data_IF_421137637819
#
_entry.id   IF_421137637819
#
_cell.length_a   1.000
_cell.length_b   1.000
_cell.length_c   1.000
_cell.angle_alpha   90.00
_cell.angle_beta   90.00
_cell.angle_gamma   90.00
#
_symmetry.space_group_name_H-M   'P 1'
#
loop_
_entity.id
_entity.type
_entity.pdbx_description
1 polymer ?
#
# COMPACT_ATOMS: atom_id res chain seq x y z
N UNK A 1 11.48 9.71 -10.77
CA UNK A 1 10.24 8.99 -9.69
C UNK A 1 8.91 9.10 -10.37
N UNK A 2 8.11 8.13 -10.36
CA UNK A 2 6.86 7.71 -11.33
C UNK A 2 6.18 7.20 -10.37
N UNK A 3 6.23 7.22 -9.02
CA UNK A 3 5.53 6.81 -8.21
C UNK A 3 4.70 8.30 -7.85
N UNK A 4 3.22 7.93 -7.29
CA UNK A 4 1.99 8.75 -7.19
C UNK A 4 2.49 9.95 -5.93
N UNK A 5 3.55 9.36 -5.07
CA UNK A 5 4.22 10.25 -3.83
C UNK A 5 4.96 11.93 -4.58
N UNK A 6 4.94 11.70 -5.44
CA UNK A 6 5.69 13.02 -6.76
C UNK A 6 4.68 13.52 -7.46
N UNK A 7 3.24 12.59 -7.50
CA UNK A 7 2.04 13.82 -8.50
C UNK A 7 1.73 15.09 -7.61
N UNK A 8 1.88 15.99 -8.22
CA UNK A 8 1.10 17.25 -7.77
C UNK A 8 0.39 17.33 -7.05
N UNK A 9 -0.19 17.62 -6.20
CA UNK A 9 -1.54 17.63 -5.64
C UNK A 9 -2.16 18.62 -5.63
N UNK A 10 -3.81 18.72 -5.19
CA UNK A 10 -4.87 19.87 -5.57
C UNK A 10 -4.19 20.89 -4.75
N UNK A 11 -3.63 21.18 -3.39
CA UNK A 11 -3.17 21.70 -2.71
C UNK A 11 -1.81 22.45 -3.78
N UNK A 12 -0.44 21.78 -4.11
CA UNK A 12 0.47 22.26 -5.51
C UNK A 12 -0.17 23.12 -6.50
N UNK A 13 -1.37 22.66 -6.94
CA UNK A 13 -2.12 23.42 -8.17
C UNK A 13 -2.91 24.44 -7.64
N UNK A 14 -2.60 24.86 -6.84
CA UNK A 14 -3.42 25.69 -6.06
C UNK A 14 -2.26 26.43 -5.59
N UNK A 15 -1.14 26.40 -5.15
CA UNK A 15 -0.27 27.14 -4.50
C UNK A 15 1.46 27.33 -4.90
N UNK A 16 2.22 26.11 -4.30
CA UNK A 16 3.63 25.89 -4.69
C UNK A 16 4.05 24.72 -5.16
N UNK A 17 4.39 24.11 -6.40
CA UNK A 17 4.76 22.93 -6.70
C UNK A 17 6.20 23.07 -5.79
N UNK A 18 6.41 21.38 -5.68
CA UNK A 18 8.07 21.32 -4.42
C UNK A 18 9.11 21.74 -5.85
N UNK A 19 8.90 21.31 -6.91
CA UNK A 19 10.01 22.01 -8.12
C UNK A 19 10.27 23.64 -8.83
N UNK A 20 9.32 24.22 -8.28
CA UNK A 20 9.26 25.82 -8.27
C UNK A 20 9.49 26.12 -7.33
N UNK A 21 9.97 25.98 -6.21
CA UNK A 21 10.73 26.72 -4.79
C UNK A 21 11.21 27.38 -5.14
N UNK A 22 11.72 28.74 -5.08
CA UNK A 22 12.88 29.52 -5.58
C UNK A 22 14.25 29.38 -4.36
N UNK A 23 15.11 29.30 -5.25
CA UNK A 23 16.52 29.31 -4.44
C UNK A 23 16.74 30.79 -4.67
N UNK A 24 16.55 31.76 -5.00
CA UNK A 24 16.50 33.25 -4.68
C UNK A 24 16.07 33.51 -3.59
N UNK A 25 14.84 33.57 -2.32
CA UNK A 25 14.09 33.56 -1.35
C UNK A 25 15.09 32.70 -0.55
N UNK A 26 15.66 33.56 0.50
CA UNK A 26 15.95 33.30 1.72
C UNK A 26 15.11 32.71 2.92
N UNK A 27 15.27 31.99 3.50
CA UNK A 27 14.08 31.76 4.74
C UNK A 27 14.90 32.01 5.80
N UNK A 28 14.35 32.66 7.11
CA UNK A 28 14.85 33.37 8.06
C UNK A 28 15.09 31.82 8.69
N UNK A 29 15.91 31.73 9.69
CA UNK A 29 15.90 30.45 10.73
C UNK A 29 15.64 30.85 11.76
N UNK A 30 14.02 30.02 12.14
CA UNK A 30 13.07 30.08 12.85
C UNK A 30 14.31 29.76 14.76
N UNK A 31 13.47 30.59 15.27
CA UNK A 31 14.57 30.59 16.62
C UNK A 31 14.14 29.11 17.62
N UNK A 32 12.91 28.41 17.01
CA UNK A 32 12.58 27.25 18.05
C UNK A 32 13.55 26.38 16.66
N UNK A 33 13.76 26.25 15.61
CA UNK A 33 14.41 25.40 14.55
C UNK A 33 15.47 24.53 15.36
N UNK A 34 15.28 23.43 14.98
CA UNK A 34 16.90 22.28 14.91
C UNK A 34 18.21 22.82 15.05
N UNK A 35 17.82 23.71 13.46
CA UNK A 35 18.98 24.16 13.36
C UNK A 35 19.79 25.69 13.95
N UNK A 36 18.91 25.95 14.69
CA UNK A 36 19.48 26.98 15.64
C UNK A 36 20.09 26.37 17.45
N UNK A 37 19.50 25.02 17.70
CA UNK A 37 20.00 24.24 18.54
C UNK A 37 20.86 23.45 19.06
N UNK A 38 21.83 23.64 19.59
CA UNK A 38 23.07 22.54 19.96
C UNK A 38 23.95 22.81 18.95
N UNK A 39 25.19 23.15 19.36
CA UNK A 39 26.83 23.41 19.02
C UNK A 39 26.97 23.34 17.75
N UNK A 40 25.82 23.22 16.94
CA UNK A 40 26.16 23.75 15.59
C UNK A 40 25.54 24.87 15.26
N UNK A 41 26.04 26.28 15.87
CA UNK A 41 25.76 27.61 15.49
C UNK A 41 26.15 28.14 13.91
N UNK A 42 24.89 27.76 13.11
CA UNK A 42 25.34 28.25 11.57
C UNK A 42 24.68 29.96 12.10
N UNK A 43 26.26 30.42 11.88
CA UNK A 43 26.25 31.63 11.86
C UNK A 43 25.48 32.90 11.20
N UNK A 44 24.46 31.78 10.22
CA UNK A 44 23.70 32.60 9.12
C UNK A 44 22.43 32.86 9.64
N UNK A 45 22.18 33.98 9.75
CA UNK A 45 20.59 34.42 10.18
C UNK A 45 19.14 33.68 8.87
N UNK A 46 20.11 33.36 7.53
CA UNK A 46 19.17 32.69 7.12
C UNK A 46 19.52 32.29 6.05
N UNK A 47 18.99 30.74 5.33
CA UNK A 47 19.25 30.39 3.97
C UNK A 47 18.33 30.04 3.11
N UNK A 48 19.03 29.95 1.89
CA UNK A 48 18.22 29.76 0.40
C UNK A 48 17.21 29.13 0.91
N UNK A 49 16.21 28.43 0.34
CA UNK A 49 14.85 27.98 0.69
C UNK A 49 15.20 26.34 0.39
N UNK A 50 15.70 25.70 -0.48
CA UNK A 50 16.36 24.43 -0.40
C UNK A 50 17.68 23.98 0.91
N UNK A 51 18.40 24.60 0.44
CA UNK A 51 19.06 25.12 1.77
C UNK A 51 18.94 24.73 2.84
N UNK A 52 17.80 25.93 3.38
CA UNK A 52 16.98 25.50 4.39
C UNK A 52 16.52 24.34 5.30
N UNK A 53 15.77 23.44 3.69
CA UNK A 53 15.11 22.27 3.86
C UNK A 53 16.17 21.12 4.22
N UNK A 54 17.53 21.24 3.34
CA UNK A 54 18.29 19.84 3.46
C UNK A 54 19.12 19.89 4.97
N UNK A 55 19.38 21.50 4.92
CA UNK A 55 20.20 21.29 6.29
C UNK A 55 18.77 20.93 7.26
N UNK A 56 17.91 21.30 7.69
CA UNK A 56 16.59 20.97 8.52
C UNK A 56 16.80 19.37 8.67
N UNK A 57 16.67 18.82 7.76
CA UNK A 57 16.59 17.16 7.15
C UNK A 57 17.67 16.23 7.58
N UNK A 58 18.93 17.02 7.37
CA UNK A 58 20.01 16.40 7.76
C UNK A 58 20.39 16.55 9.41
N UNK A 59 19.47 17.35 9.94
CA UNK A 59 19.87 17.85 11.50
C UNK A 59 19.27 16.17 12.09
N UNK A 60 18.39 15.49 11.30
CA UNK A 60 17.72 14.41 11.99
C UNK A 60 18.35 12.71 11.11
N UNK A 61 18.62 11.85 11.97
CA UNK A 61 18.30 11.00 12.26
C UNK A 61 17.76 9.76 11.19
N UNK A 62 17.81 9.36 10.02
CA UNK A 62 16.83 8.46 9.18
C UNK A 62 17.46 6.84 9.36
N UNK A 63 17.91 5.99 10.19
CA UNK A 63 18.23 5.36 9.61
C UNK A 63 17.85 4.63 10.65
N UNK A 64 18.04 3.22 10.24
CA UNK A 64 17.33 2.21 10.86
C UNK A 64 18.09 1.40 12.73
N UNK A 65 17.19 1.22 13.28
CA UNK A 65 17.64 0.79 14.95
C UNK A 65 18.87 -0.05 15.08
N UNK A 66 18.99 -0.85 13.78
CA UNK A 66 20.17 -1.99 14.31
C UNK A 66 21.44 -1.68 13.85
N UNK A 67 22.09 0.03 13.44
CA UNK A 67 23.15 0.31 13.62
C UNK A 67 23.50 1.19 14.73
N UNK A 68 23.12 0.47 15.90
CA UNK A 68 24.02 0.95 17.20
C UNK A 68 25.54 1.64 16.93
N UNK A 69 25.74 1.64 16.28
CA UNK A 69 27.28 2.51 15.92
C UNK A 69 26.72 3.96 17.15
N UNK A 70 27.52 4.24 17.92
CA UNK A 70 27.37 5.11 19.03
C UNK A 70 27.77 6.59 18.19
N UNK A 71 26.65 7.39 17.22
CA UNK A 71 27.44 8.41 16.85
C UNK A 71 27.27 9.38 18.27
N UNK A 72 28.65 9.99 18.16
CA UNK A 72 28.94 11.45 19.25
C UNK A 72 28.03 12.54 19.52
N UNK A 73 27.17 12.13 17.87
CA UNK A 73 26.26 13.26 17.74
C UNK A 73 24.83 12.64 17.84
N UNK A 74 24.02 13.18 18.98
CA UNK A 74 22.75 12.51 19.20
C UNK A 74 21.69 13.13 18.32
N UNK A 75 22.06 12.75 16.97
CA UNK A 75 20.81 13.09 15.93
C UNK A 75 19.69 12.70 16.74
N UNK A 76 18.24 13.51 16.63
CA UNK A 76 17.18 12.94 16.86
C UNK A 76 16.53 11.84 15.54
N UNK A 77 16.50 10.31 16.11
CA UNK A 77 16.21 9.59 15.14
C UNK A 77 14.76 9.58 14.64
N UNK A 78 14.67 9.28 13.34
CA UNK A 78 13.19 9.34 12.79
C UNK A 78 12.79 8.39 11.99
N UNK A 79 12.71 7.06 13.02
CA UNK A 79 12.39 5.60 12.24
C UNK A 79 10.69 6.15 11.58
N UNK A 80 10.71 4.80 10.79
CA UNK A 80 8.94 4.09 10.23
C UNK A 80 8.06 4.78 11.40
N UNK A 81 8.55 3.82 12.71
CA UNK A 81 7.94 4.01 14.14
C UNK A 81 7.75 5.25 14.36
N UNK A 82 8.33 6.46 14.47
CA UNK A 82 8.13 7.38 14.69
C UNK A 82 7.02 8.25 14.21
N UNK A 83 7.15 7.86 12.89
CA UNK A 83 5.75 8.81 11.78
C UNK A 83 4.54 8.07 12.39
N UNK A 84 4.46 7.00 13.23
CA UNK A 84 3.49 6.69 13.91
C UNK A 84 2.79 7.56 14.65
N UNK A 85 3.76 8.01 15.62
CA UNK A 85 3.77 8.64 16.38
C UNK A 85 3.01 10.00 16.30
N UNK A 86 4.03 10.68 15.50
CA UNK A 86 3.98 12.06 14.67
C UNK A 86 2.28 11.95 14.26
N UNK A 87 1.79 11.34 13.80
CA UNK A 87 0.66 11.12 13.28
C UNK A 87 -0.78 11.20 14.36
N UNK A 88 -0.20 10.14 15.24
CA UNK A 88 -1.33 10.69 16.45
C UNK A 88 -1.15 11.86 17.63
N UNK A 89 0.11 12.31 17.56
CA UNK A 89 -0.03 13.74 17.63
C UNK A 89 -1.09 14.66 16.83
N UNK A 90 -0.71 14.67 15.76
CA UNK A 90 -1.58 16.05 15.05
C UNK A 90 -2.93 15.24 14.84
N UNK A 91 -3.14 14.60 15.10
CA UNK A 91 -5.01 13.92 14.90
C UNK A 91 -5.89 14.06 16.17
N UNK A 92 -5.01 14.19 17.45
CA UNK A 92 -5.13 13.81 18.74
C UNK A 92 -5.61 13.34 19.09
N UNK A 93 -5.45 11.85 19.00
CA UNK A 93 -6.62 10.97 18.97
C UNK A 93 -8.56 10.34 18.91
N UNK A 94 -8.93 11.70 18.51
CA UNK A 94 -10.08 11.99 18.20
C UNK A 94 -10.89 10.77 17.49
N UNK A 95 -10.05 10.52 16.19
CA UNK A 95 -10.65 9.73 15.55
C UNK A 95 -10.04 7.73 15.72
N UNK A 96 -9.75 7.84 17.10
CA UNK A 96 -9.38 6.14 17.37
C UNK A 96 -8.17 5.94 16.45
N UNK A 97 -7.07 6.62 16.29
CA UNK A 97 -5.65 6.15 16.02
C UNK A 97 -5.37 5.79 17.17
N UNK A 98 -4.82 4.39 17.27
CA UNK A 98 -4.09 4.21 18.26
C UNK A 98 -2.75 2.94 17.77
N UNK A 99 -1.46 3.81 17.65
CA UNK A 99 -0.42 2.76 17.57
C UNK A 99 -0.17 1.54 18.30
N UNK A 100 -0.29 0.28 17.46
CA UNK A 100 -0.06 -1.00 18.24
C UNK A 100 1.64 -0.72 18.12
N UNK A 101 1.79 -1.46 19.65
CA UNK A 101 3.59 -1.41 19.98
C UNK A 101 4.10 -2.65 18.72
N UNK A 102 5.64 -2.17 18.61
CA UNK A 102 6.30 -3.13 17.21
C UNK A 102 6.46 -4.74 17.91
N UNK A 103 6.23 -4.85 18.93
CA UNK A 103 6.73 -6.47 19.26
C UNK A 103 5.04 -7.02 19.16
N UNK A 104 3.97 -6.22 19.36
CA UNK A 104 2.60 -7.29 19.32
C UNK A 104 2.37 -7.63 17.66
N UNK A 105 2.86 -6.14 17.24
CA UNK A 105 2.64 -6.41 15.70
C UNK A 105 3.40 -7.74 15.27
N UNK A 106 4.29 -7.98 15.01
CA UNK A 106 5.65 -8.92 15.05
C UNK A 106 5.19 -10.03 15.73
N UNK A 107 4.94 -10.28 16.87
CA UNK A 107 4.43 -11.49 17.48
C UNK A 107 3.23 -12.42 16.32
N UNK A 108 2.39 -11.16 16.25
CA UNK A 108 0.79 -10.99 15.83
C UNK A 108 1.08 -12.21 14.46
N UNK A 109 1.81 -11.36 13.88
CA UNK A 109 2.20 -11.62 12.31
C UNK A 109 3.02 -12.84 12.12
N UNK A 110 3.78 -13.14 12.95
CA UNK A 110 4.58 -14.73 12.86
C UNK A 110 3.89 -15.57 13.01
N UNK A 111 2.80 -15.79 14.37
CA UNK A 111 1.84 -16.46 13.94
C UNK A 111 1.27 -17.01 13.24
N UNK A 112 0.21 -16.06 12.55
CA UNK A 112 -0.57 -15.62 11.73
C UNK A 112 0.05 -16.20 9.86
N UNK A 113 0.72 -15.32 10.17
CA UNK A 113 1.68 -15.90 8.51
C UNK A 113 2.27 -17.52 8.22
N UNK A 114 3.36 -17.72 9.31
CA UNK A 114 3.74 -19.02 9.83
C UNK A 114 2.25 -19.96 9.58
N UNK A 115 1.35 -20.16 10.50
CA UNK A 115 0.62 -21.29 10.15
C UNK A 115 -0.16 -20.92 8.84
N UNK A 116 -0.37 -19.87 8.50
CA UNK A 116 -0.71 -20.00 7.00
C UNK A 116 -0.51 -20.64 6.10
N UNK A 117 0.99 -19.84 5.78
CA UNK A 117 2.04 -20.58 5.10
C UNK A 117 1.96 -22.27 4.82
N UNK A 118 2.33 -22.34 6.13
CA UNK A 118 1.51 -24.18 6.64
C UNK A 118 0.84 -24.78 6.02
N UNK A 119 -0.90 -24.13 6.24
CA UNK A 119 -1.61 -24.61 6.11
C UNK A 119 -1.91 -24.76 4.49
N UNK A 120 -1.04 -23.82 3.63
CA UNK A 120 -1.47 -23.46 2.16
C UNK A 120 -0.66 -24.18 1.48
N UNK A 121 0.89 -24.87 2.31
CA UNK A 121 1.90 -25.82 1.78
C UNK A 121 0.60 -27.26 1.64
N UNK A 122 0.70 -27.63 2.84
CA UNK A 122 -0.39 -28.71 3.19
C UNK A 122 -1.19 -28.52 1.40
N UNK A 123 -2.12 -27.87 1.99
CA UNK A 123 -3.47 -28.02 1.30
C UNK A 123 -3.19 -27.85 -0.48
N UNK A 124 -1.82 -27.57 -0.76
CA UNK A 124 -1.46 -27.63 -1.81
C UNK A 124 -0.86 -28.89 -2.68
N UNK A 125 -0.23 -29.21 -2.21
CA UNK A 125 0.87 -30.83 -2.05
C UNK A 125 0.08 -31.68 -1.31
N UNK A 126 -0.53 -31.73 -0.30
CA UNK A 126 -1.39 -32.89 0.35
C UNK A 126 -0.12 -33.51 1.38
N UNK A 127 0.35 -32.61 1.99
CA UNK A 127 1.48 -32.48 2.97
C UNK A 127 0.87 -32.11 4.43
N UNK A 128 1.50 -33.20 5.24
CA UNK A 128 1.16 -32.37 7.03
C UNK A 128 1.85 -32.49 7.73
N UNK A 129 2.76 -31.30 7.45
CA UNK A 129 3.72 -30.65 7.62
C UNK A 129 3.49 -29.58 8.86
N UNK A 130 4.05 -29.88 10.14
CA UNK A 130 3.67 -29.27 11.38
C UNK A 130 4.69 -27.87 11.89
N UNK A 131 5.67 -28.04 10.94
CA UNK A 131 7.10 -26.83 11.33
C UNK A 131 7.50 -26.25 9.95
N UNK A 132 7.96 -25.21 9.92
CA UNK A 132 8.67 -24.32 9.00
C UNK A 132 10.34 -25.83 8.51
N UNK A 133 10.22 -26.14 9.46
CA UNK A 133 11.86 -26.74 8.87
C UNK A 133 10.95 -28.42 8.39
N UNK A 134 10.02 -28.78 8.54
CA UNK A 134 9.08 -29.71 8.01
C UNK A 134 9.45 -29.75 6.31
N UNK A 135 8.66 -27.85 6.14
CA UNK A 135 8.34 -27.14 4.80
C UNK A 135 10.04 -27.53 3.98
N UNK A 136 10.46 -26.89 4.92
CA UNK A 136 11.94 -26.41 4.13
C UNK A 136 12.32 -27.85 3.67
N UNK A 137 13.12 -29.44 4.34
CA UNK A 137 13.02 -30.66 3.92
C UNK A 137 12.15 -30.94 2.82
N UNK A 138 10.87 -30.77 2.42
CA UNK A 138 9.95 -31.52 1.95
C UNK A 138 10.05 -30.96 0.12
N UNK A 139 10.35 -29.23 0.40
CA UNK A 139 10.30 -28.00 -0.91
C UNK A 139 11.84 -28.96 -1.81
N UNK A 140 11.05 -29.10 -2.60
CA UNK A 140 12.06 -29.80 -3.66
C UNK A 140 12.29 -28.91 -5.11
N UNK A 141 11.05 -27.73 -5.32
CA UNK A 141 10.46 -27.26 -6.50
C UNK A 141 10.42 -25.23 -5.94
N UNK A 142 11.35 -24.54 -5.56
CA UNK A 142 11.40 -23.68 -5.51
C UNK A 142 10.85 -22.62 -6.01
N UNK A 143 10.34 -22.74 -7.73
CA UNK A 143 9.61 -21.80 -8.21
C UNK A 143 8.57 -21.76 -7.56
N UNK A 144 7.68 -22.97 -7.69
CA UNK A 144 6.57 -23.32 -6.81
C UNK A 144 6.13 -22.99 -5.74
N UNK A 145 6.93 -23.04 -4.98
CA UNK A 145 7.16 -23.02 -3.35
C UNK A 145 6.96 -20.72 -3.59
N UNK A 146 7.84 -20.51 -4.19
CA UNK A 146 8.12 -19.41 -4.53
C UNK A 146 6.66 -18.15 -4.84
N UNK A 147 5.96 -19.08 -5.55
CA UNK A 147 4.70 -18.74 -6.43
C UNK A 147 3.48 -18.97 -5.40
N UNK A 148 3.51 -19.66 -5.16
CA UNK A 148 2.95 -19.86 -3.72
C UNK A 148 2.32 -19.33 -2.83
N UNK A 149 3.55 -18.89 -1.84
CA UNK A 149 3.85 -17.37 -0.92
C UNK A 149 3.59 -16.52 -1.86
N UNK A 150 3.79 -16.06 -2.63
CA UNK A 150 3.53 -15.04 -3.49
C UNK A 150 1.83 -14.97 -4.15
N UNK A 151 1.16 -15.98 -3.94
CA UNK A 151 0.04 -16.06 -3.79
C UNK A 151 -0.67 -16.17 -2.46
N UNK A 152 -0.50 -15.40 -1.58
CA UNK A 152 -1.03 -15.55 -0.52
C UNK A 152 -1.73 -13.79 0.18
N UNK A 153 -2.63 -13.69 0.50
CA UNK A 153 -3.40 -11.87 0.36
C UNK A 153 -3.38 -12.27 1.84
N UNK A 154 -3.31 -10.89 2.77
CA UNK A 154 -2.93 -10.50 3.67
C UNK A 154 -3.76 -9.27 3.46
N UNK A 155 -4.87 -8.65 4.02
CA UNK A 155 -5.92 -7.72 4.15
C UNK A 155 -5.94 -7.12 5.79
N UNK A 156 -5.15 -6.09 5.88
CA UNK A 156 -5.51 -5.37 6.64
C UNK A 156 -6.79 -4.13 6.79
N UNK A 157 -8.28 -4.00 7.43
CA UNK A 157 -9.58 -3.74 7.27
C UNK A 157 -9.21 -2.28 7.86
N UNK A 158 -8.06 -1.75 8.79
CA UNK A 158 -8.42 -0.96 9.78
C UNK A 158 -6.87 -0.52 9.56
N UNK A 159 -6.30 -0.23 8.58
CA UNK A 159 -5.03 -0.29 8.35
C UNK A 159 -3.63 1.30 9.28
N UNK A 160 -4.79 1.96 9.51
CA UNK A 160 -4.05 2.96 10.22
C UNK A 160 -2.69 3.52 9.39
N UNK A 161 -1.74 3.31 10.70
CA UNK A 161 -0.24 4.09 10.01
C UNK A 161 0.41 2.86 9.50
N UNK A 162 -0.24 1.32 9.31
CA UNK A 162 0.41 0.38 8.53
C UNK A 162 1.76 -0.47 9.13
N UNK A 163 1.49 -0.51 9.97
CA UNK A 163 2.62 -1.25 10.58
C UNK A 163 2.14 -2.73 10.46
N UNK A 164 0.91 -2.75 10.84
CA UNK A 164 0.79 -4.96 10.41
C UNK A 164 0.92 -5.28 8.83
N UNK A 165 0.76 -4.47 7.98
CA UNK A 165 1.56 -4.46 6.57
C UNK A 165 3.31 -4.85 6.90
N UNK A 166 3.85 -3.68 7.16
CA UNK A 166 5.50 -3.78 7.61
C UNK A 166 5.71 -5.15 8.08
N UNK A 167 5.30 -5.64 9.49
CA UNK A 167 5.50 -6.73 10.48
C UNK A 167 5.24 -7.94 9.26
N UNK A 168 3.89 -7.74 8.19
CA UNK A 168 3.60 -8.73 7.44
C UNK A 168 5.06 -8.90 6.39
N UNK A 169 5.09 -7.77 5.67
CA UNK A 169 5.78 -7.27 5.00
C UNK A 169 7.51 -8.55 5.32
N UNK A 170 7.86 -7.80 6.22
CA UNK A 170 8.77 -8.55 6.89
C UNK A 170 9.10 -10.18 7.44
N UNK A 171 7.87 -10.71 8.00
CA UNK A 171 7.82 -11.99 8.36
C UNK A 171 7.81 -12.79 6.82
N UNK A 172 7.41 -12.26 5.79
CA UNK A 172 6.95 -13.19 4.69
C UNK A 172 8.69 -13.03 4.14
N UNK A 173 8.96 -12.05 4.06
CA UNK A 173 10.59 -12.06 3.60
C UNK A 173 11.48 -13.29 4.50
N UNK A 174 11.49 -13.35 5.86
CA UNK A 174 12.41 -14.01 6.70
C UNK A 174 11.56 -15.53 6.23
N UNK A 175 10.33 -15.60 6.30
CA UNK A 175 10.19 -17.04 6.24
C UNK A 175 10.90 -17.39 4.77
N UNK A 176 10.39 -16.78 3.61
CA UNK A 176 11.21 -16.93 2.05
C UNK A 176 12.71 -17.21 2.71
N UNK A 177 13.38 -16.87 3.62
CA UNK A 177 15.17 -17.25 3.29
C UNK A 177 14.87 -18.47 4.46
N UNK A 178 14.12 -18.51 4.93
CA UNK A 178 14.01 -19.91 6.36
C UNK A 178 13.70 -21.09 5.33
N UNK A 179 12.35 -20.63 4.94
CA UNK A 179 12.15 -22.17 3.50
C UNK A 179 13.66 -22.61 2.31
N UNK A 180 14.16 -21.50 2.38
CA UNK A 180 15.51 -21.61 1.10
C UNK A 180 14.95 -21.36 -0.10
N UNK A 181 13.73 -20.32 -0.43
CA UNK A 181 13.21 -19.80 -1.25
C UNK A 181 13.30 -19.02 -1.92
N UNK A 182 14.10 -18.05 -1.34
CA UNK A 182 14.62 -16.34 -1.11
C UNK A 182 15.59 -16.61 -2.34
N UNK A 183 15.46 -15.89 -3.81
CA UNK A 183 16.02 -16.29 -4.78
C UNK A 183 16.39 -15.02 -5.22
N UNK A 184 17.61 -14.94 -5.92
CA UNK A 184 17.92 -13.81 -6.47
C UNK A 184 17.21 -13.81 -8.50
N UNK A 185 17.67 -12.59 -9.39
CA UNK A 185 16.93 -12.67 -10.58
C UNK A 185 17.38 -14.03 -11.88
N UNK A 186 18.31 -14.56 -10.88
CA UNK A 186 18.47 -16.00 -11.74
C UNK A 186 18.26 -17.29 -11.31
N UNK A 187 17.54 -17.20 -10.24
CA UNK A 187 16.76 -18.25 -9.32
C UNK A 187 17.80 -19.22 -8.06
N UNK A 188 19.19 -18.30 -8.33
CA UNK A 188 19.88 -18.41 -7.24
C UNK A 188 19.50 -18.15 -5.77
N UNK A 189 19.48 -19.17 -4.73
CA UNK A 189 19.35 -18.95 -3.38
C UNK A 189 20.15 -17.93 -2.48
N UNK A 190 20.20 -17.62 -1.93
CA UNK A 190 20.39 -17.00 -0.71
C UNK A 190 21.24 -17.90 0.35
N UNK A 191 22.40 -18.43 0.23
CA UNK A 191 22.52 -18.92 1.17
C UNK A 191 22.21 -18.39 3.07
N UNK A 192 22.17 -19.78 3.84
CA UNK A 192 22.41 -19.26 4.97
C UNK A 192 23.82 -18.90 5.52
N UNK A 193 24.58 -19.68 4.84
CA UNK A 193 26.12 -19.31 5.28
C UNK A 193 26.78 -17.52 4.90
N UNK A 194 26.21 -17.33 3.81
CA UNK A 194 26.40 -15.91 3.70
C UNK A 194 26.02 -14.64 4.62
N UNK A 195 24.64 -15.24 4.92
CA UNK A 195 23.29 -14.30 5.75
C UNK A 195 22.69 -14.77 6.35
N UNK A 196 22.48 -13.69 7.28
CA UNK A 196 21.71 -14.39 8.51
C UNK A 196 20.28 -13.52 8.31
N UNK A 197 19.31 -13.36 8.34
CA UNK A 197 17.92 -12.81 8.22
C UNK A 197 17.52 -13.22 10.21
N UNK A 198 17.10 -11.76 10.27
CA UNK A 198 16.53 -11.68 12.09
C UNK A 198 15.26 -10.54 11.81
N UNK A 199 14.29 -10.63 12.32
CA UNK A 199 13.33 -9.68 12.99
C UNK A 199 13.25 -9.01 13.73
N UNK A 200 14.05 -8.23 14.41
CA UNK A 200 14.13 -7.43 15.95
C UNK A 200 13.32 -5.72 15.63
N UNK A 201 12.63 -5.65 16.85
CA UNK A 201 11.85 -4.46 16.97
C UNK A 201 11.01 -4.35 15.72
N UNK A 202 10.66 -5.23 15.27
CA UNK A 202 9.73 -4.88 13.72
C UNK A 202 10.42 -4.74 12.80
N UNK A 203 11.42 -4.34 12.50
CA UNK A 203 12.40 -4.56 11.51
C UNK A 203 13.54 -5.79 11.06
N UNK A 204 13.40 -6.38 9.41
CA UNK A 204 14.24 -7.04 9.42
C UNK A 204 15.61 -6.73 9.20
N UNK A 205 16.64 -7.19 10.24
CA UNK A 205 17.86 -7.49 10.12
C UNK A 205 18.29 -8.28 9.53
N UNK A 206 19.48 -7.67 8.41
CA UNK A 206 20.40 -8.79 7.25
C UNK A 206 21.76 -8.46 8.00
N UNK A 207 22.33 -9.96 8.37
CA UNK A 207 23.86 -9.23 8.65
C UNK A 207 24.79 -10.92 7.99
N UNK A 208 26.09 -10.60 7.41
CA UNK A 208 26.56 -11.07 6.72
C UNK A 208 27.20 -12.14 8.04
N UNK A 209 28.46 -13.20 6.95
CA UNK A 209 28.92 -13.95 7.60
C UNK A 209 29.99 -14.16 8.60
N UNK A 210 30.25 -12.78 8.54
CA UNK A 210 30.66 -11.82 10.17
C UNK A 210 30.01 -11.76 11.01
N UNK A 211 28.85 -11.35 11.19
CA UNK A 211 27.73 -10.89 12.15
C UNK A 211 27.62 -9.25 11.86
N UNK A 212 27.84 -8.70 10.55
CA UNK A 212 28.35 -7.28 10.30
C UNK A 212 26.71 -7.10 10.00
N UNK A 213 26.23 -5.69 10.39
CA UNK A 213 25.13 -5.32 9.92
C UNK A 213 25.39 -5.53 8.01
N UNK A 214 24.39 -5.71 7.17
CA UNK A 214 24.75 -5.76 5.60
C UNK A 214 24.44 -4.31 5.45
N UNK A 215 25.62 -3.94 4.52
CA UNK A 215 25.24 -2.23 3.90
C UNK A 215 25.42 -2.51 2.40
N UNK A 216 25.11 -1.67 1.90
CA UNK A 216 25.06 -1.74 0.24
C UNK A 216 26.29 -1.48 0.37
N UNK A 217 27.00 -1.98 -0.69
CA UNK A 217 28.14 -1.48 -1.54
C UNK A 217 28.20 -1.60 -3.25
N UNK A 218 27.76 -0.58 -3.68
CA UNK A 218 27.35 -0.84 -5.22
C UNK A 218 28.48 -1.17 -5.89
N UNK A 219 29.63 -1.37 -5.23
CA UNK A 219 31.32 -2.07 -6.19
C UNK A 219 30.84 -3.44 -6.04
N UNK A 220 30.49 -3.93 -4.78
CA UNK A 220 30.77 -5.39 -4.63
C UNK A 220 29.57 -6.20 -5.68
N UNK A 221 29.26 -6.72 -6.50
CA UNK A 221 28.82 -7.76 -6.90
C UNK A 221 27.67 -8.82 -6.35
N UNK A 222 28.06 -9.54 -4.80
CA UNK A 222 26.87 -10.12 -4.03
C UNK A 222 26.49 -9.26 -3.60
N UNK A 223 27.08 -7.80 -2.75
CA UNK A 223 26.28 -6.72 -2.14
C UNK A 223 25.23 -6.35 -3.56
N UNK A 224 25.26 -6.20 -4.67
CA UNK A 224 24.41 -6.02 -5.78
C UNK A 224 23.22 -6.92 -5.80
N UNK A 225 23.44 -8.24 -5.88
CA UNK A 225 22.93 -8.93 -5.53
C UNK A 225 21.78 -9.57 -4.62
N UNK A 226 22.44 -8.96 -3.49
CA UNK A 226 21.28 -9.05 -2.43
C UNK A 226 20.69 -8.06 -2.06
N UNK A 227 20.94 -6.60 -2.24
CA UNK A 227 20.30 -5.79 -2.19
C UNK A 227 18.89 -5.54 -3.67
N UNK A 228 19.00 -6.30 -4.77
CA UNK A 228 18.27 -6.38 -5.72
C UNK A 228 17.55 -7.32 -5.10
N UNK A 229 17.75 -8.17 -5.25
CA UNK A 229 17.09 -9.49 -4.44
C UNK A 229 15.61 -9.25 -3.05
N UNK A 230 16.31 -8.21 -2.27
CA UNK A 230 15.62 -7.72 -1.40
C UNK A 230 14.31 -6.74 -1.82
N UNK A 231 15.05 -5.57 -2.96
CA UNK A 231 14.18 -4.69 -3.34
C UNK A 231 13.14 -5.59 -4.20
N UNK A 232 13.37 -6.72 -4.85
CA UNK A 232 12.45 -7.25 -6.11
C UNK A 232 11.16 -8.24 -5.08
N UNK A 233 11.76 -8.89 -4.30
CA UNK A 233 10.87 -9.36 -3.04
C UNK A 233 9.88 -8.85 -2.36
N UNK A 234 10.48 -7.89 -1.75
CA UNK A 234 9.57 -7.22 -1.28
C UNK A 234 8.59 -6.00 -2.18
N UNK A 235 9.24 -5.68 -2.89
CA UNK A 235 8.37 -4.86 -4.23
C UNK A 235 7.13 -6.13 -4.35
N UNK A 236 7.38 -7.33 -4.69
CA UNK A 236 6.60 -8.34 -5.21
C UNK A 236 5.17 -8.68 -3.90
N UNK A 237 5.94 -8.61 -2.92
CA UNK A 237 4.79 -8.64 -1.70
C UNK A 237 4.03 -7.45 -1.70
N UNK A 238 4.60 -6.45 -1.26
CA UNK A 238 3.86 -5.24 -1.13
C UNK A 238 2.88 -5.42 -2.35
N UNK A 239 3.12 -5.66 -3.85
CA UNK A 239 2.21 -5.16 -4.84
C UNK A 239 1.07 -6.55 -4.70
N UNK A 240 1.43 -7.63 -4.56
CA UNK A 240 0.61 -8.99 -4.91
C UNK A 240 -0.44 -9.45 -3.76
N UNK A 241 0.57 -9.37 -2.41
CA UNK A 241 0.14 -10.04 -0.99
C UNK A 241 -0.30 -9.09 -0.51
N UNK A 242 -0.21 -7.85 -0.01
CA UNK A 242 -0.42 -6.94 0.96
C UNK A 242 -1.34 -6.06 0.74
N UNK A 243 -2.68 -5.85 1.61
CA UNK A 243 -3.92 -5.17 1.01
C UNK A 243 -4.09 -3.85 2.60
N UNK A 244 -4.89 -2.84 2.39
CA UNK A 244 -5.23 -2.29 3.42
C UNK A 244 -6.12 -1.30 3.04
N UNK A 245 -6.98 -1.19 4.07
CA UNK A 245 -8.11 -0.22 3.84
C UNK A 245 -8.30 0.65 5.72
N UNK A 246 -8.60 1.61 5.25
CA UNK A 246 -8.91 2.80 6.51
C UNK A 246 -10.23 3.76 5.70
N UNK A 247 -10.46 4.13 6.51
CA UNK A 247 -11.75 5.53 6.81
C UNK A 247 -11.01 6.57 7.01
N UNK A 248 -9.78 6.92 7.30
CA UNK A 248 -9.46 8.13 7.56
C UNK A 248 -8.25 8.07 6.24
N UNK A 249 -7.98 9.13 5.01
CA UNK A 249 -7.20 9.24 3.99
C UNK A 249 -6.13 9.67 4.55
N UNK A 250 -5.72 10.52 5.65
CA UNK A 250 -4.41 10.58 6.16
C UNK A 250 -3.40 9.39 6.53
N UNK A 251 -4.50 8.28 7.49
CA UNK A 251 -4.09 6.80 7.50
C UNK A 251 -3.31 6.16 6.43
N UNK A 252 -4.35 6.03 5.19
CA UNK A 252 -3.93 5.78 3.83
C UNK A 252 -2.49 6.20 3.59
N UNK A 253 -2.16 7.88 3.26
CA UNK A 253 -1.07 8.19 3.05
C UNK A 253 -0.14 7.74 3.68
N UNK A 254 0.01 7.78 4.99
CA UNK A 254 0.89 7.20 5.82
C UNK A 254 1.40 5.64 5.37
N UNK A 255 0.43 4.80 5.91
CA UNK A 255 0.59 3.46 5.05
C UNK A 255 1.44 3.10 4.05
N UNK A 256 0.59 4.16 2.95
CA UNK A 256 1.58 3.61 1.81
C UNK A 256 3.04 4.44 1.76
N UNK A 257 3.54 5.40 2.37
CA UNK A 257 4.75 6.15 2.54
C UNK A 257 5.58 5.69 3.33
N UNK A 258 4.85 4.84 4.34
CA UNK A 258 5.65 3.96 5.64
C UNK A 258 5.89 2.51 4.06
N UNK A 259 4.91 1.71 3.44
CA UNK A 259 5.83 0.69 2.72
C UNK A 259 6.68 1.47 2.01
N UNK A 260 6.43 2.39 1.27
CA UNK A 260 7.39 2.91 0.25
C UNK A 260 8.82 3.17 0.81
N UNK A 261 9.17 4.02 2.17
CA UNK A 261 10.66 3.68 3.20
C UNK A 261 10.90 2.67 3.01
N UNK A 262 10.63 1.44 3.67
CA UNK A 262 10.71 0.20 3.92
C UNK A 262 11.54 -0.76 2.35
N UNK A 263 10.83 0.15 1.11
CA UNK A 263 11.35 -0.77 -0.28
C UNK A 263 12.38 0.05 -0.25
N UNK A 264 11.85 1.33 0.08
CA UNK A 264 13.64 2.48 -0.14
C UNK A 264 14.74 1.97 0.43
N UNK A 265 14.32 1.65 1.80
CA UNK A 265 15.69 0.74 2.58
C UNK A 265 16.91 0.25 1.55
N UNK A 266 16.33 -0.58 0.18
CA UNK A 266 16.60 -1.78 -0.68
C UNK A 266 16.53 -1.14 -2.16
N UNK A 267 16.58 0.14 -2.21
CA UNK A 267 16.82 0.75 -3.27
C UNK A 267 18.64 0.37 -3.87
N UNK A 268 18.26 0.14 -5.21
CA UNK A 268 19.57 -0.02 -6.29
C UNK A 268 19.67 0.38 -7.35
N UNK A 269 21.11 0.95 -7.61
CA UNK A 269 21.80 1.16 -9.13
C UNK A 269 21.48 -0.13 -9.94
N UNK A 270 21.02 0.30 -11.08
CA UNK A 270 20.27 -0.55 -12.29
C UNK A 270 21.51 -0.90 -12.73
N UNK A 271 21.78 -2.23 -13.77
CA UNK A 271 23.02 -2.16 -14.37
C UNK A 271 22.44 -1.99 -15.71
N UNK A 272 21.05 -1.92 -15.58
CA UNK A 272 20.74 -0.84 -17.29
C UNK A 272 21.05 0.24 -17.45
N UNK A 273 21.41 1.26 -16.37
CA UNK A 273 21.57 2.66 -16.46
C UNK A 273 23.09 2.64 -15.85
N UNK A 274 23.87 1.39 -16.61
CA UNK A 274 25.16 1.50 -15.85
C UNK A 274 25.76 2.07 -14.26
N UNK A 275 24.80 1.76 -13.57
CA UNK A 275 24.88 1.86 -12.41
C UNK A 275 24.58 3.75 -11.72
N UNK A 276 23.68 4.49 -12.99
CA UNK A 276 24.23 5.82 -12.89
C UNK A 276 22.90 6.12 -12.10
N UNK A 277 21.79 5.06 -12.45
CA UNK A 277 20.38 5.73 -11.69
C UNK A 277 19.66 4.35 -10.67
N UNK A 278 19.37 4.66 -9.91
CA UNK A 278 18.59 4.35 -8.59
C UNK A 278 17.30 3.53 -9.46
N UNK A 279 16.85 2.43 -9.16
CA UNK A 279 15.89 1.45 -9.63
C UNK A 279 14.08 2.67 -9.13
N UNK A 280 13.27 2.16 -10.27
CA UNK A 280 12.45 2.77 -10.14
C UNK A 280 11.39 2.57 -8.83
N UNK A 281 10.47 3.35 -7.93
CA UNK A 281 9.59 3.18 -6.92
C UNK A 281 8.04 2.51 -8.06
N UNK A 282 7.65 1.11 -7.43
CA UNK A 282 6.36 0.91 -7.80
C UNK A 282 5.17 1.65 -7.34
N UNK A 283 4.22 1.74 -7.82
CA UNK A 283 3.16 2.36 -7.78
C UNK A 283 1.89 1.50 -6.66
N UNK A 284 2.23 2.14 -5.11
CA UNK A 284 1.83 0.75 -4.23
C UNK A 284 -0.12 1.16 -3.99
N UNK A 285 -1.16 2.37 -4.39
CA UNK A 285 -1.52 3.22 -4.58
C UNK A 285 -2.95 1.69 -4.58
N UNK A 286 -2.70 1.27 -5.16
CA UNK A 286 -4.16 0.37 -5.88
C UNK A 286 -4.23 -0.67 -4.47
N UNK A 287 -3.28 -0.79 -3.94
CA UNK A 287 -4.02 -1.86 -2.75
C UNK A 287 -4.26 -1.63 -1.34
N UNK A 288 -3.58 -0.27 -1.16
CA UNK A 288 -3.88 0.53 -0.25
C UNK A 288 -5.10 1.05 0.11
N UNK A 289 -6.70 1.42 0.40
CA UNK A 289 -7.60 2.58 0.13
C UNK A 289 -8.41 2.77 1.19
N UNK A 290 -8.83 4.23 0.93
CA UNK A 290 -9.72 4.98 1.74
C UNK A 290 -11.18 4.39 1.68
N UNK A 291 -11.86 3.90 2.78
CA UNK A 291 -12.95 3.41 2.66
C UNK A 291 -13.39 2.65 3.91
N UNK A 292 -14.91 2.60 4.40
CA UNK A 292 -15.37 1.92 5.54
C UNK A 292 -15.50 0.40 4.93
N UNK A 293 -14.55 -0.49 6.03
CA UNK A 293 -14.69 -1.61 6.00
C UNK A 293 -15.90 -2.34 6.30
N UNK A 294 -16.57 -1.98 7.19
CA UNK A 294 -17.80 -2.08 7.94
C UNK A 294 -18.98 -2.14 7.05
N UNK A 295 -19.08 -1.37 5.99
CA UNK A 295 -19.90 -0.93 4.83
C UNK A 295 -19.60 -1.87 3.56
N UNK A 296 -20.54 -2.73 3.27
CA UNK A 296 -20.70 -3.54 2.41
C UNK A 296 -21.57 -3.06 1.44
N UNK A 297 -21.59 -2.49 0.20
CA UNK A 297 -22.42 -2.02 -0.78
C UNK A 297 -22.60 -3.26 -1.89
N UNK A 298 -21.94 -4.42 -1.76
CA UNK A 298 -22.48 -5.61 -2.42
C UNK A 298 -21.97 -6.73 -1.56
N UNK A 299 -23.11 -8.21 -1.70
CA UNK A 299 -23.09 -9.03 -0.70
C UNK A 299 -21.77 -10.05 -1.34
N UNK A 300 -21.30 -10.78 -0.33
CA UNK A 300 -19.77 -11.49 -0.73
C UNK A 300 -20.58 -12.80 -1.71
N UNK A 301 -21.39 -13.03 -2.14
CA UNK A 301 -22.25 -14.20 -2.67
C UNK A 301 -22.66 -13.64 -3.74
N UNK A 302 -22.94 -11.93 -4.15
CA UNK A 302 -23.82 -11.41 -5.83
C UNK A 302 -22.34 -11.99 -6.40
N UNK A 303 -22.34 -12.41 -7.23
CA UNK A 303 -21.41 -13.08 -8.92
C UNK A 303 -20.80 -11.32 -9.40
N UNK A 304 -20.14 -11.28 -9.06
CA UNK A 304 -19.50 -10.07 -10.24
C UNK A 304 -19.39 -10.56 -11.21
N UNK A 305 -19.25 -11.79 -11.91
CA UNK A 305 -19.45 -12.76 -13.49
C UNK A 305 -20.39 -11.98 -14.19
N UNK A 306 -21.54 -12.19 -13.51
CA UNK A 306 -22.69 -11.97 -14.62
C UNK A 306 -22.67 -10.42 -15.00
N UNK A 307 -22.30 -8.84 -14.34
CA UNK A 307 -22.07 -7.65 -14.43
C UNK A 307 -20.53 -7.58 -15.64
N UNK A 308 -19.72 -8.68 -14.96
CA UNK A 308 -18.45 -8.59 -16.16
C UNK A 308 -18.98 -9.06 -17.45
N UNK A 309 -19.89 -10.19 -17.63
CA UNK A 309 -19.89 -10.72 -19.49
C UNK A 309 -21.19 -9.33 -19.86
N UNK A 310 -22.07 -8.80 -19.06
CA UNK A 310 -22.71 -7.71 -19.68
C UNK A 310 -21.92 -6.59 -20.18
N UNK A 311 -20.66 -6.08 -19.65
CA UNK A 311 -19.53 -4.90 -19.83
C UNK A 311 -18.97 -5.49 -21.00
N UNK A 312 -18.69 -6.72 -20.92
CA UNK A 312 -17.88 -7.22 -21.84
C UNK A 312 -16.46 -7.08 -21.82
N UNK A 313 -15.68 -6.35 -20.06
CA UNK A 313 -14.55 -6.16 -19.09
C UNK A 313 -14.35 -7.49 -18.58
N UNK A 314 -13.45 -8.28 -19.48
CA UNK A 314 -12.66 -9.49 -18.46
C UNK A 314 -12.05 -8.69 -17.20
N UNK A 315 -12.12 -9.96 -16.05
CA UNK A 315 -11.25 -9.54 -14.97
C UNK A 315 -9.50 -9.84 -15.55
N UNK A 316 -9.43 -10.60 -16.67
CA UNK A 316 -7.83 -10.28 -16.99
C UNK A 316 -7.58 -9.29 -17.47
N UNK A 317 -8.22 -8.24 -18.81
CA UNK A 317 -7.94 -6.91 -18.79
C UNK A 317 -7.78 -6.25 -17.10
N UNK A 318 -8.61 -6.29 -16.54
CA UNK A 318 -8.29 -5.13 -15.24
C UNK A 318 -7.51 -5.69 -15.03
N UNK A 319 -7.38 -7.00 -14.29
CA UNK A 319 -5.26 -7.57 -13.71
C UNK A 319 -4.37 -6.87 -14.31
N UNK A 320 -4.31 -6.80 -15.70
CA UNK A 320 -3.37 -6.56 -16.43
C UNK A 320 -3.26 -5.17 -17.09
N UNK A 321 -4.33 -4.43 -17.17
CA UNK A 321 -4.45 -2.85 -17.35
C UNK A 321 -3.54 -2.68 -15.62
N UNK A 322 -4.06 -3.06 -14.33
CA UNK A 322 -3.49 -2.94 -13.16
C UNK A 322 -2.16 -3.08 -12.82
N UNK A 323 -1.70 -4.38 -13.40
CA UNK A 323 -0.03 -4.69 -13.42
C UNK A 323 0.63 -3.90 -14.39
N UNK A 324 -0.21 -3.46 -15.66
CA UNK A 324 0.73 -2.33 -16.72
C UNK A 324 0.76 -1.04 -15.57
N UNK A 325 -0.10 -0.81 -14.69
CA UNK A 325 -0.30 0.55 -13.91
C UNK A 325 1.03 0.64 -13.12
N UNK A 326 1.19 -0.65 -12.28
CA UNK A 326 2.03 -1.08 -10.72
C UNK A 326 3.61 -0.52 -11.70
N UNK A 327 3.66 -1.19 -13.08
CA UNK A 327 4.98 -1.07 -13.57
C UNK A 327 4.95 -0.05 -14.51
N UNK A 328 3.79 1.14 -14.93
CA UNK A 328 4.53 2.30 -15.78
C UNK A 328 5.51 3.13 -15.37
N UNK A 329 6.61 3.63 -16.25
CA UNK A 329 7.70 4.15 -15.68
C UNK A 329 7.03 5.24 -16.48
N UNK A 330 6.22 5.65 -17.10
CA UNK A 330 5.58 7.57 -18.08
C UNK A 330 4.40 7.69 -17.35
N UNK A 331 4.51 8.99 -17.23
CA UNK A 331 3.33 10.08 -16.78
C UNK A 331 1.80 9.69 -17.47
N UNK A 332 2.44 9.88 -19.26
CA UNK A 332 0.88 9.93 -19.61
C UNK A 332 0.40 8.78 -19.21
N UNK A 333 1.49 7.71 -19.71
CA UNK A 333 1.04 5.90 -19.70
C UNK A 333 0.21 5.68 -18.28
N UNK A 334 0.59 5.62 -17.52
CA UNK A 334 0.17 6.42 -16.06
C UNK A 334 -1.53 6.93 -15.93
N UNK A 335 -1.49 8.17 -16.19
CA UNK A 335 -2.46 9.00 -16.62
C UNK A 335 -3.87 7.81 -17.73
N UNK A 336 -3.46 7.43 -18.70
CA UNK A 336 -4.50 6.62 -19.70
C UNK A 336 -5.18 5.42 -18.58
N UNK A 337 -3.63 4.87 -18.45
CA UNK A 337 -4.15 3.66 -17.52
C UNK A 337 -4.54 3.66 -16.27
N UNK A 338 -4.91 5.07 -15.16
CA UNK A 338 -5.60 5.49 -14.24
C UNK A 338 -7.07 5.85 -14.84
N UNK A 339 -7.10 6.25 -15.81
CA UNK A 339 -8.89 6.67 -16.66
C UNK A 339 -8.98 5.38 -16.82
N UNK A 340 -8.47 4.49 -17.62
CA UNK A 340 -9.36 3.17 -17.95
C UNK A 340 -9.45 2.44 -16.81
N UNK A 341 -8.92 2.22 -15.86
CA UNK A 341 -9.32 1.69 -14.80
C UNK A 341 -10.00 2.19 -14.12
N UNK A 342 -10.37 3.47 -13.75
CA UNK A 342 -11.89 4.41 -13.38
C UNK A 342 -13.04 4.35 -14.25
N UNK A 343 -12.82 3.86 -15.47
CA UNK A 343 -13.72 4.06 -16.45
C UNK A 343 -14.18 2.20 -16.18
N UNK A 344 -13.47 1.30 -15.94
CA UNK A 344 -13.68 -0.04 -15.69
C UNK A 344 -14.42 0.11 -14.57
N UNK A 345 -14.30 0.45 -13.02
CA UNK A 345 -14.65 0.22 -11.96
C UNK A 345 -15.75 1.28 -12.09
N UNK A 346 -15.99 2.71 -12.42
CA UNK A 346 -17.78 3.41 -12.74
C UNK A 346 -18.31 2.11 -13.67
N UNK A 347 -18.13 1.93 -15.00
CA UNK A 347 -18.88 0.25 -15.15
C UNK A 347 -19.58 -0.44 -14.48
N UNK A 348 -18.42 -0.70 -14.04
CA UNK A 348 -18.74 -2.34 -12.19
C UNK A 348 -19.77 -1.86 -11.83
N UNK A 349 -19.40 -0.54 -10.87
CA UNK A 349 -20.42 0.08 -10.22
C UNK A 349 -21.27 0.46 -10.52
N UNK A 350 -21.92 0.75 -11.74
CA UNK A 350 -23.42 1.63 -12.33
C UNK A 350 -23.91 0.14 -12.81
N UNK A 351 -23.22 -1.16 -12.96
CA UNK A 351 -24.30 -2.14 -13.60
C UNK A 351 -24.79 -2.86 -12.21
N UNK A 352 -23.35 -3.03 -11.45
CA UNK A 352 -23.81 -3.68 -10.03
C UNK A 352 -25.12 -2.72 -8.89
N UNK A 353 -24.95 -1.48 -9.46
CA UNK A 353 -25.79 -0.64 -8.56
C UNK A 353 -27.37 -0.95 -9.30
N UNK A 354 -27.39 -1.24 -10.35
CA UNK A 354 -28.80 -1.14 -10.73
C UNK A 354 -29.31 -2.93 -10.66
N UNK A 355 -28.56 -3.65 -10.56
CA UNK A 355 -29.12 -4.92 -9.75
C UNK A 355 -29.55 -4.61 -8.16
N UNK A 356 -29.01 -3.62 -7.21
CA UNK A 356 -29.32 -3.09 -5.91
C UNK A 356 -31.06 -3.12 -6.00
N UNK A 357 -31.35 -4.48 -4.60
CA UNK A 357 -32.90 -5.10 -4.69
C UNK A 357 -33.71 -3.43 -4.11
N UNK A 358 -32.82 -2.26 -3.77
CA UNK A 358 -33.52 -0.74 -3.36
C UNK A 358 -33.91 0.01 -4.17
N UNK A 359 -32.59 0.20 -5.24
CA UNK A 359 -32.77 0.74 -6.57
C UNK A 359 -33.86 0.14 -7.44
N UNK A 360 -33.71 -1.02 -7.69
CA UNK A 360 -34.60 -2.05 -8.66
C UNK A 360 -36.23 -1.41 -8.16
N UNK A 361 -36.18 -1.79 -6.37
CA UNK A 361 -37.69 -1.21 -6.08
C UNK A 361 -38.20 -0.17 -6.69
N UNK A 362 -36.97 0.78 -6.08
CA UNK A 362 -37.29 2.84 -6.56
C UNK A 362 -37.70 2.85 -7.99
N UNK A 363 -36.59 2.00 -8.78
CA UNK A 363 -37.27 2.47 -10.37
C UNK A 363 -38.71 1.75 -10.59
N UNK A 364 -39.12 0.63 -10.09
CA UNK A 364 -40.41 0.09 -10.50
C UNK A 364 -41.51 0.79 -9.68
N UNK A 365 -41.30 1.79 -8.86
CA UNK A 365 -42.24 2.65 -8.28
C UNK A 365 -42.00 3.52 -8.91
N UNK A 366 -40.71 4.54 -9.77
CA UNK A 366 -41.17 5.37 -10.44
C UNK A 366 -41.60 5.37 -12.03
N UNK A 367 -41.54 3.79 -12.17
CA UNK A 367 -42.26 3.92 -13.39
C UNK A 367 -43.24 3.19 -13.20
N UNK A 368 -44.02 3.41 -12.51
CA UNK A 368 -45.85 2.82 -11.99
C UNK A 368 -46.21 4.64 -11.72
N UNK A 369 -45.55 5.09 -11.46
CA UNK A 369 -45.56 6.57 -10.81
C UNK A 369 -45.46 7.27 -12.36
N UNK A 370 -44.65 7.20 -13.25
CA UNK A 370 -45.00 7.70 -14.36
C UNK A 370 -45.80 7.41 -15.61
N UNK A 371 -46.09 5.87 -15.14
CA UNK A 371 -47.69 5.03 -15.58
C UNK A 371 -49.13 5.96 -15.36
N UNK A 372 -48.53 6.12 -14.27
CA UNK A 372 -50.12 6.69 -13.47
C UNK A 372 -50.22 8.24 -13.91
N UNK A 373 -49.01 8.87 -13.94
CA UNK A 373 -49.05 10.08 -14.22
C UNK A 373 -49.46 10.40 -16.18
N UNK A 374 -48.80 9.81 -17.01
CA UNK A 374 -49.35 9.73 -18.27
C UNK A 374 -51.11 10.20 -18.66
N UNK A 375 -50.86 10.95 -19.08
CA UNK A 375 -52.30 11.15 -19.76
C UNK A 375 -53.06 10.04 -20.72
N UNK A 376 -54.23 9.53 -20.62
CA UNK A 376 -54.92 8.44 -20.92
C UNK A 376 -56.03 9.09 -22.21
N UNK A 377 -56.26 7.69 -23.15
CA UNK A 377 -57.24 8.63 -23.87
C UNK A 377 -58.30 8.40 -23.51
N UNK A 378 -59.00 7.53 -22.64
CA UNK A 378 -60.27 7.50 -21.99
C UNK A 378 -60.28 8.35 -20.44
N UNK A 379 -61.70 8.19 -20.25
CA UNK A 379 -62.06 9.32 -19.14
C UNK A 379 -62.36 7.55 -17.86
N UNK A 380 -61.66 8.50 -16.45
CA UNK A 380 -61.76 7.20 -15.43
C UNK A 380 -62.89 7.87 -14.71
N UNK A 381 -63.96 6.22 -14.26
CA UNK A 381 -64.82 6.88 -13.20
C UNK A 381 -64.29 7.43 -11.91
N UNK A 382 -65.39 7.59 -11.21
CA UNK A 382 -64.85 8.81 -10.05
C UNK A 382 -64.46 7.66 -9.07
N UNK A 383 -64.85 6.24 -9.06
CA UNK A 383 -64.08 5.32 -8.31
C UNK A 383 -62.40 5.02 -8.64
N UNK A 384 -61.89 4.92 -9.84
CA UNK A 384 -61.13 4.79 -10.44
C UNK A 384 -59.76 5.68 -10.25
N UNK A 385 -60.33 7.11 -10.23
CA UNK A 385 -59.96 8.28 -9.93
C UNK A 385 -59.16 8.03 -8.63
N UNK A 386 -60.51 8.00 -7.47
CA UNK A 386 -59.67 8.04 -6.50
C UNK A 386 -58.92 6.90 -6.23
N UNK A 387 -58.79 5.34 -6.55
CA UNK A 387 -57.98 4.43 -6.31
C UNK A 387 -56.39 4.91 -6.79
N UNK A 388 -56.34 5.68 -8.18
CA UNK A 388 -55.29 6.11 -8.59
C UNK A 388 -55.03 7.45 -7.08
N UNK A 389 -55.29 7.81 -7.20
CA UNK A 389 -54.70 9.20 -5.93
C UNK A 389 -53.98 8.71 -4.73
N UNK A 390 -54.64 7.44 -4.25
CA UNK A 390 -54.43 7.14 -3.21
C UNK A 390 -52.85 6.27 -3.55
N UNK A 391 -53.14 5.44 -4.49
CA UNK A 391 -52.14 5.22 -5.20
C UNK A 391 -50.70 5.36 -5.41
N UNK A 392 -50.82 7.06 -6.27
CA UNK A 392 -49.62 7.79 -6.19
C UNK A 392 -49.34 8.40 -4.97
N UNK A 393 -49.92 8.81 -3.59
CA UNK A 393 -49.61 9.24 -3.14
C UNK A 393 -48.97 8.43 -1.88
N UNK A 394 -49.34 6.91 -1.81
CA UNK A 394 -48.51 5.57 -1.34
C UNK A 394 -46.85 5.82 -1.60
N UNK A 395 -46.92 5.53 -3.51
CA UNK A 395 -45.96 6.02 -4.29
C UNK A 395 -44.55 6.81 -4.11
N UNK A 396 -45.53 8.13 -3.69
CA UNK A 396 -44.76 9.17 -3.34
C UNK A 396 -44.25 8.95 -2.15
N UNK A 397 -44.39 8.44 -0.62
CA UNK A 397 -44.25 8.10 0.44
C UNK A 397 -42.89 7.10 0.36
N UNK A 398 -42.74 5.99 -0.66
CA UNK A 398 -41.87 4.67 -1.26
C UNK A 398 -40.85 5.22 -1.29
N UNK A 399 -40.62 6.41 -2.46
CA UNK A 399 -39.74 6.86 -2.61
C UNK A 399 -39.12 7.87 -2.13
#
# INVERSE_FOLDING_TARGET
>A
LNSSLFEVTELESDTIKINSLSQREELPLLPSSVLKNKKGNLKVDSLPTLGYLFAFLDSYNFASEGSEEVQEEAKTLINASVLGLIFEKINGHKDGSVFTPGIITMYMCHEAITKTVLQKFNGFYGWNCTSVIDLYNKIDDISKANDLINSIRICDPAVGSGHFLVSALNELIYLKYELGILVDVNGKRIRKQDYTFAIENDELIVTDSENNLFTYNPCNEESRRMQETLFREKKLIIENCLFGVDINPNSVKICRLRLWIELLKNAYYTQSSNYQYLETLPNIDINIKCGNSLVYRFNLEDSIKSVLRETGITIKKYKNGVAKYKNAQDKEEKKELEILISEIKSKLKTEIGQKEPKRVKLNRYRAELNDLLTPQLFEFTKKEQKERQKRIEFLHRGI
#
